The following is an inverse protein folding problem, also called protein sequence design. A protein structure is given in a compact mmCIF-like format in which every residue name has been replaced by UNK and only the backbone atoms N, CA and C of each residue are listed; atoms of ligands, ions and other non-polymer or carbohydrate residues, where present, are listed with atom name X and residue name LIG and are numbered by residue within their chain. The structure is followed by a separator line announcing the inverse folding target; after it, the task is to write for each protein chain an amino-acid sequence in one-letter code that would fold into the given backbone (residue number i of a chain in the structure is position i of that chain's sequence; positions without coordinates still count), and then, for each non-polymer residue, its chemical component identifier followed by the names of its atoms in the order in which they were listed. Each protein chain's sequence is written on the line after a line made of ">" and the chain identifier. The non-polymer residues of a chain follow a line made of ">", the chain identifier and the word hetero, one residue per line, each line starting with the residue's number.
data_IF_656573594524
#
_entry.id   IF_656573594524
#
_cell.length_a   1.000
_cell.length_b   1.000
_cell.length_c   1.000
_cell.angle_alpha   90.00
_cell.angle_beta   90.00
_cell.angle_gamma   90.00
#
_symmetry.space_group_name_H-M   'P 1'
#
loop_
_entity.id
_entity.type
_entity.pdbx_description
1 polymer ?
#
# COMPACT_ATOMS: atom_id res chain seq x y z
N UNK A 1 10.38 21.52 -33.15
CA UNK A 1 10.42 19.66 -33.43
C UNK A 1 9.61 18.86 -31.94
N UNK A 2 8.50 18.78 -32.38
CA UNK A 2 7.23 18.22 -31.35
C UNK A 2 7.51 17.62 -30.11
N UNK A 3 7.09 17.93 -29.08
CA UNK A 3 7.61 17.65 -28.00
C UNK A 3 6.41 16.21 -27.76
N UNK A 4 6.58 14.76 -27.29
CA UNK A 4 5.79 14.36 -27.37
C UNK A 4 5.19 14.39 -25.62
N UNK A 5 4.01 14.96 -25.76
CA UNK A 5 3.26 14.94 -24.13
C UNK A 5 2.49 13.39 -24.62
N UNK A 6 3.42 12.65 -23.94
CA UNK A 6 2.74 10.89 -23.66
C UNK A 6 1.09 11.99 -23.12
N UNK A 7 0.23 11.09 -23.89
CA UNK A 7 -1.20 11.07 -23.33
C UNK A 7 -1.66 11.00 -22.09
N UNK A 8 -1.97 12.13 -21.08
CA UNK A 8 -2.03 11.97 -19.77
C UNK A 8 -3.55 11.37 -19.86
N UNK A 9 -3.97 10.09 -19.78
CA UNK A 9 -3.93 9.36 -19.62
C UNK A 9 -5.54 9.70 -18.31
N UNK A 10 -6.35 10.40 -18.57
CA UNK A 10 -8.02 10.78 -17.91
C UNK A 10 -8.36 9.77 -17.25
N UNK A 11 -9.51 10.43 -15.65
CA UNK A 11 -10.21 9.27 -15.38
C UNK A 11 -11.46 9.24 -15.97
N UNK A 12 -11.71 8.26 -15.99
CA UNK A 12 -13.02 7.79 -16.86
C UNK A 12 -14.22 8.29 -15.72
N UNK A 13 -15.08 8.75 -16.79
CA UNK A 13 -16.20 9.73 -16.30
C UNK A 13 -17.03 8.65 -15.01
N UNK A 14 -16.71 7.28 -15.20
CA UNK A 14 -17.22 6.18 -13.93
C UNK A 14 -16.27 6.49 -12.51
N UNK A 15 -15.13 6.42 -12.74
CA UNK A 15 -13.78 6.74 -11.68
C UNK A 15 -14.30 8.34 -11.26
N UNK A 16 -14.75 9.30 -12.10
CA UNK A 16 -14.65 10.71 -11.72
C UNK A 16 -15.83 10.35 -10.74
N UNK A 17 -17.29 9.94 -11.05
CA UNK A 17 -18.44 10.02 -10.35
C UNK A 17 -17.79 9.28 -8.92
N UNK A 18 -17.19 8.18 -9.14
CA UNK A 18 -17.29 7.52 -8.04
C UNK A 18 -16.48 7.80 -7.00
N UNK A 19 -15.42 8.94 -7.31
CA UNK A 19 -14.31 9.45 -6.57
C UNK A 19 -14.73 10.95 -6.13
N UNK A 20 -15.82 12.14 -6.53
CA UNK A 20 -15.92 13.36 -6.53
C UNK A 20 -15.55 13.33 -4.92
N UNK A 21 -16.05 13.03 -4.11
CA UNK A 21 -15.63 13.47 -2.87
C UNK A 21 -14.30 13.88 -2.06
N UNK A 22 -13.53 12.56 -2.66
CA UNK A 22 -12.58 12.67 -2.63
C UNK A 22 -11.66 13.24 -3.27
N UNK A 23 -11.85 13.54 -4.56
CA UNK A 23 -11.49 14.59 -5.86
C UNK A 23 -11.40 16.31 -4.87
N UNK A 24 -12.63 16.31 -4.38
CA UNK A 24 -12.80 17.70 -3.69
C UNK A 24 -12.04 17.76 -2.70
N UNK A 25 -11.46 17.18 -1.81
CA UNK A 25 -10.09 16.78 -1.00
C UNK A 25 -8.92 17.01 -1.57
N UNK A 26 -8.50 16.09 -2.20
CA UNK A 26 -6.84 16.18 -3.02
C UNK A 26 -6.77 16.73 -4.36
N UNK A 27 -7.38 16.63 -4.65
CA UNK A 27 -7.64 17.11 -6.79
C UNK A 27 -7.51 16.32 -7.35
N UNK A 28 -8.19 16.60 -8.59
CA UNK A 28 -7.87 15.53 -9.99
C UNK A 28 -6.66 14.78 -10.07
N UNK A 29 -5.42 15.57 -10.15
CA UNK A 29 -4.20 15.40 -10.11
C UNK A 29 -3.44 14.33 -8.85
N UNK A 30 -3.88 14.43 -7.56
CA UNK A 30 -3.55 13.35 -6.62
C UNK A 30 -4.43 12.36 -6.87
N UNK A 31 -5.66 12.10 -7.42
CA UNK A 31 -6.74 10.89 -7.77
C UNK A 31 -5.64 10.41 -8.71
N UNK A 32 -5.45 10.74 -9.94
CA UNK A 32 -4.42 10.23 -11.25
C UNK A 32 -3.36 9.31 -10.44
N UNK A 33 -2.58 10.10 -9.55
CA UNK A 33 -1.46 9.55 -9.47
C UNK A 33 -1.61 8.24 -8.25
N UNK A 34 -2.89 8.59 -7.61
CA UNK A 34 -2.95 7.46 -6.95
C UNK A 34 -3.31 5.67 -8.01
N UNK A 35 -4.54 6.17 -8.36
CA UNK A 35 -4.76 5.20 -9.58
C UNK A 35 -3.79 4.51 -10.32
N UNK A 36 -2.62 5.04 -10.27
CA UNK A 36 -1.38 4.88 -11.15
C UNK A 36 -0.27 3.88 -10.36
N UNK A 37 -0.68 4.23 -8.68
CA UNK A 37 0.03 3.59 -7.78
C UNK A 37 0.06 1.61 -7.69
N UNK A 38 1.46 1.49 -7.18
CA UNK A 38 1.08 -0.32 -7.18
C UNK A 38 1.69 -0.41 -5.89
N UNK A 39 0.67 -1.24 -4.69
CA UNK A 39 1.17 -0.96 -3.45
C UNK A 39 1.61 -2.74 -2.56
N UNK A 40 2.62 -3.12 -2.29
CA UNK A 40 2.89 -4.01 -1.82
C UNK A 40 2.31 -4.07 -0.05
N UNK A 41 1.63 -5.11 0.31
CA UNK A 41 1.43 -5.04 1.28
C UNK A 41 2.16 -6.41 2.15
N UNK A 42 3.04 -6.70 2.86
CA UNK A 42 3.76 -7.75 3.56
C UNK A 42 3.33 -8.11 5.08
N UNK A 43 2.46 -9.29 5.07
CA UNK A 43 1.61 -9.36 6.46
C UNK A 43 0.80 -9.17 6.45
N UNK A 44 -0.84 -9.75 6.96
CA UNK A 44 -1.94 -9.35 6.94
C UNK A 44 -2.64 -9.49 8.19
N UNK A 45 -2.71 -8.52 8.99
CA UNK A 45 -3.29 -8.51 10.53
C UNK A 45 -4.60 -7.50 10.33
N UNK A 46 -5.05 -7.42 11.41
CA UNK A 46 -6.07 -6.48 11.59
C UNK A 46 -5.87 -4.94 11.71
N UNK A 47 -4.64 -5.10 11.36
CA UNK A 47 -4.16 -3.18 11.45
C UNK A 47 -3.53 -2.79 9.93
N UNK A 48 -3.68 -4.24 9.38
CA UNK A 48 -2.92 -3.82 7.74
C UNK A 48 -4.01 -4.05 6.74
N UNK A 49 -5.22 -4.52 7.30
CA UNK A 49 -6.55 -5.13 6.46
C UNK A 49 -7.35 -3.63 6.79
N UNK A 50 -6.99 -3.14 7.66
CA UNK A 50 -8.19 -1.52 7.68
C UNK A 50 -6.96 -0.46 6.99
N UNK A 51 -5.82 -0.32 6.82
CA UNK A 51 -5.18 0.21 6.11
C UNK A 51 -5.24 -0.34 4.58
N UNK A 52 -5.17 -1.38 4.24
CA UNK A 52 -5.59 -2.15 2.79
C UNK A 52 -7.14 -1.67 2.01
N UNK A 53 -8.08 -1.66 3.11
CA UNK A 53 -9.76 -1.31 2.85
C UNK A 53 -9.46 0.24 2.73
N UNK A 54 -8.75 1.19 3.16
CA UNK A 54 -8.67 2.01 2.84
C UNK A 54 -8.07 2.75 1.71
N UNK A 55 -6.91 2.31 1.05
CA UNK A 55 -6.47 2.96 -0.34
C UNK A 55 -6.92 1.87 -0.81
N UNK A 56 -7.88 0.84 -1.36
CA UNK A 56 -8.74 0.39 -2.02
C UNK A 56 -10.05 0.93 -2.46
N UNK A 57 -10.42 1.82 -1.49
CA UNK A 57 -11.60 2.15 -1.15
C UNK A 57 -11.23 3.59 -2.00
N UNK A 58 -10.04 4.34 -1.89
CA UNK A 58 -9.33 5.44 -2.38
C UNK A 58 -8.97 5.34 -3.41
N UNK A 59 -8.62 3.95 -4.30
CA UNK A 59 -8.99 3.75 -5.75
C UNK A 59 -6.92 4.13 -6.11
N UNK A 60 -6.41 3.10 -5.40
CA UNK A 60 -5.23 2.95 -5.44
C UNK A 60 -4.88 1.77 -7.16
N UNK A 61 -4.15 2.02 -7.64
CA UNK A 61 -3.92 1.37 -9.12
C UNK A 61 -3.94 -0.18 -8.59
N UNK A 62 -3.37 -0.70 -7.68
CA UNK A 62 -2.98 -2.26 -7.07
C UNK A 62 -2.89 -2.37 -6.20
N UNK A 63 -3.14 -2.99 -5.49
CA UNK A 63 -2.83 -3.84 -4.01
C UNK A 63 -2.09 -5.43 -4.14
N UNK A 64 -0.99 -5.92 -3.46
CA UNK A 64 -0.53 -6.98 -3.72
C UNK A 64 -0.19 -6.95 -1.72
N UNK A 65 -0.89 -8.56 -2.15
CA UNK A 65 -1.24 -8.77 -0.21
C UNK A 65 -0.41 -9.96 -0.54
N UNK A 66 0.99 -10.18 0.78
CA UNK A 66 1.73 -10.75 0.98
C UNK A 66 1.96 -11.62 2.55
N UNK A 67 1.05 -12.58 2.48
CA UNK A 67 1.04 -13.32 3.72
C UNK A 67 0.58 -14.83 3.63
N UNK A 68 1.28 -15.75 3.37
CA UNK A 68 1.31 -17.10 3.18
C UNK A 68 0.85 -18.14 5.03
N UNK A 69 0.52 -17.19 5.93
CA UNK A 69 0.04 -17.82 7.00
C UNK A 69 -1.32 -18.33 6.92
N UNK A 70 -1.81 -19.42 7.13
CA UNK A 70 -2.81 -20.22 7.15
C UNK A 70 -3.88 -19.16 7.98
N UNK A 71 -5.07 -18.74 7.71
CA UNK A 71 -5.91 -18.01 8.43
C UNK A 71 -6.25 -19.02 9.97
N UNK A 72 -6.30 -18.19 11.23
CA UNK A 72 -6.63 -19.02 12.53
C UNK A 72 -8.18 -17.99 12.58
N UNK A 73 -8.77 -19.14 14.27
CA UNK A 73 -9.51 -18.30 14.77
C UNK A 73 -9.55 -16.47 15.04
N UNK A 74 -8.39 -16.52 15.61
CA UNK A 74 -7.99 -15.47 16.64
C UNK A 74 -8.18 -14.44 15.16
N UNK A 75 -7.28 -14.56 13.92
CA UNK A 75 -7.95 -13.80 12.67
C UNK A 75 -9.18 -13.53 12.26
N UNK A 76 -10.19 -14.37 12.71
CA UNK A 76 -11.67 -14.04 12.63
C UNK A 76 -12.25 -13.53 13.53
N UNK A 77 -11.69 -13.14 14.60
CA UNK A 77 -12.00 -12.04 16.23
C UNK A 77 -11.14 -10.59 15.29
N UNK A 78 -10.25 -10.56 14.83
CA UNK A 78 -9.05 -9.29 14.40
C UNK A 78 -9.30 -9.07 13.03
N UNK A 79 -9.67 -9.84 11.60
CA UNK A 79 -10.01 -9.11 10.77
C UNK A 79 -11.28 -9.57 10.20
N UNK A 80 -11.78 -8.16 9.96
CA UNK A 80 -13.58 -7.92 9.36
C UNK A 80 -13.29 -8.71 7.85
N UNK A 81 -12.27 -8.78 7.11
CA UNK A 81 -12.00 -9.36 5.72
C UNK A 81 -11.91 -10.31 5.23
N UNK A 82 -11.78 -11.47 6.38
CA UNK A 82 -11.67 -13.08 6.63
C UNK A 82 -13.39 -13.31 6.68
N UNK A 83 -13.67 -14.24 5.84
CA UNK A 83 -14.96 -14.46 6.22
C UNK A 83 -15.29 -15.99 6.74
N UNK A 84 -16.38 -15.89 8.09
CA UNK A 84 -16.38 -16.97 8.59
C UNK A 84 -16.13 -18.11 8.33
N UNK A 85 -16.93 -18.48 7.30
CA UNK A 85 -17.22 -19.87 6.37
C UNK A 85 -15.73 -20.10 6.28
N UNK A 86 -14.52 -19.36 5.72
CA UNK A 86 -13.57 -19.62 4.98
C UNK A 86 -12.60 -20.76 6.10
N UNK A 87 -12.73 -20.66 7.58
CA UNK A 87 -12.57 -21.95 8.24
C UNK A 87 -12.80 -23.16 8.23
N UNK A 88 -14.43 -22.93 7.55
CA UNK A 88 -14.80 -24.68 7.97
C UNK A 88 -14.31 -25.04 6.19
N UNK A 89 -13.82 -24.52 5.46
CA UNK A 89 -13.73 -25.67 4.04
C UNK A 89 -11.48 -25.40 4.13
N UNK A 90 -10.95 -24.69 5.04
CA UNK A 90 -10.04 -25.10 5.65
C UNK A 90 -8.46 -25.29 4.67
N UNK A 91 -7.90 -24.10 4.13
CA UNK A 91 -6.76 -24.05 3.43
C UNK A 91 -6.57 -22.66 2.87
N UNK A 92 -7.09 -21.90 3.02
CA UNK A 92 -6.82 -20.53 2.90
C UNK A 92 -5.91 -19.80 3.44
N UNK A 93 -5.14 -19.00 2.62
CA UNK A 93 -3.75 -17.94 3.81
C UNK A 93 -4.57 -16.61 3.44
N UNK A 94 -4.33 -15.99 4.81
CA UNK A 94 -4.41 -14.87 5.20
C UNK A 94 -4.64 -13.63 3.99
N UNK A 95 -3.65 -13.75 2.85
CA UNK A 95 -3.48 -12.79 1.93
C UNK A 95 -5.03 -13.81 0.71
N UNK A 96 -5.25 -14.54 0.45
CA UNK A 96 -6.23 -15.14 -0.60
C UNK A 96 -7.48 -14.74 0.12
N UNK A 97 -7.49 -14.70 1.45
CA UNK A 97 -8.80 -14.59 2.20
C UNK A 97 -9.36 -13.12 2.32
N UNK A 98 -8.19 -12.34 2.23
CA UNK A 98 -8.77 -11.25 2.13
C UNK A 98 -8.13 -10.48 1.02
N UNK A 99 -7.91 -11.01 0.26
CA UNK A 99 -7.84 -10.70 -1.19
C UNK A 99 -9.91 -10.56 -2.15
N UNK A 100 -10.01 -11.99 -1.69
CA UNK A 100 -11.49 -11.74 -2.36
C UNK A 100 -12.30 -10.57 -1.56
N UNK A 101 -12.58 -10.68 -0.54
CA UNK A 101 -13.33 -9.92 0.30
C UNK A 101 -13.01 -8.30 -0.35
N UNK A 102 -11.57 -7.66 -0.47
CA UNK A 102 -11.70 -6.81 -1.26
C UNK A 102 -11.42 -5.95 -2.07
N UNK A 103 -11.59 -7.16 -3.49
CA UNK A 103 -12.33 -6.81 -4.36
C UNK A 103 -13.58 -6.52 -4.34
N UNK A 104 -14.56 -6.69 -3.81
CA UNK A 104 -15.73 -6.34 -3.75
C UNK A 104 -15.83 -4.94 -3.07
N UNK A 105 -14.64 -4.15 -2.52
CA UNK A 105 -14.91 -2.53 -2.05
C UNK A 105 -14.45 -1.80 -3.49
N UNK A 106 -13.93 -2.35 -4.07
CA UNK A 106 -13.41 -1.20 -5.43
C UNK A 106 -13.47 -2.17 -6.10
N UNK A 107 -13.89 -2.25 -7.53
CA UNK A 107 -13.57 -3.17 -8.89
C UNK A 107 -13.11 -2.29 -9.93
N UNK A 108 -12.34 -1.19 -9.24
CA UNK A 108 -11.61 -0.57 -10.37
C UNK A 108 -10.07 -0.56 -9.67
N UNK A 109 -10.04 -1.40 -8.28
CA UNK A 109 -8.84 -1.54 -7.83
C UNK A 109 -8.34 -3.11 -8.17
N UNK A 110 -6.53 -3.43 -8.75
CA UNK A 110 -6.47 -4.43 -9.02
C UNK A 110 -6.05 -4.90 -7.54
N UNK A 111 -6.45 -6.16 -6.93
CA UNK A 111 -6.08 -6.82 -5.81
C UNK A 111 -5.97 -7.89 -6.40
N UNK A 112 -4.44 -8.41 -5.65
CA UNK A 112 -3.99 -9.65 -6.25
C UNK A 112 -3.20 -10.47 -4.98
N UNK A 113 -2.64 -11.79 -4.90
CA UNK A 113 -1.88 -12.36 -3.87
C UNK A 113 -0.56 -12.17 -4.40
N UNK A 114 0.10 -12.43 -3.90
CA UNK A 114 1.71 -11.71 -4.07
C UNK A 114 2.38 -13.37 -3.22
N UNK A 115 2.61 -14.15 -3.90
CA UNK A 115 3.51 -16.15 -3.12
C UNK A 115 4.87 -15.27 -3.54
N UNK A 116 5.30 -15.01 -1.90
CA UNK A 116 6.83 -15.64 -1.92
C UNK A 116 7.05 -15.14 -0.12
N UNK A 117 8.32 -15.46 -0.08
CA UNK A 117 8.15 -14.60 1.38
C UNK A 117 9.15 -12.94 1.41
N UNK A 118 8.91 -12.72 2.45
CA UNK A 118 9.25 -11.02 2.59
C UNK A 118 10.57 -10.83 2.81
N UNK A 119 11.36 -12.22 3.37
CA UNK A 119 13.13 -12.40 3.48
C UNK A 119 13.81 -12.30 2.41
N UNK A 120 13.08 -13.22 1.40
CA UNK A 120 13.62 -13.88 0.31
C UNK A 120 13.35 -12.83 -1.24
N UNK A 121 12.81 -11.61 -0.72
CA UNK A 121 11.97 -10.90 -2.18
C UNK A 121 13.72 -10.22 -2.90
N UNK A 122 13.34 -10.27 -4.15
CA UNK A 122 14.25 -9.89 -4.70
C UNK A 122 14.41 -8.60 -5.18
N UNK A 123 15.42 -7.79 -6.00
CA UNK A 123 15.40 -6.66 -6.39
C UNK A 123 14.10 -6.08 -7.71
N UNK A 124 13.76 -7.23 -8.47
CA UNK A 124 13.17 -7.17 -9.57
C UNK A 124 11.29 -7.37 -9.05
N UNK A 125 11.45 -8.44 -8.35
CA UNK A 125 10.35 -8.06 -7.43
C UNK A 125 9.82 -6.78 -6.95
N UNK A 126 10.89 -5.93 -6.01
CA UNK A 126 10.61 -4.69 -5.44
C UNK A 126 10.57 -3.52 -6.42
N UNK A 127 11.15 -3.86 -7.37
CA UNK A 127 10.80 -2.58 -8.50
C UNK A 127 9.15 -2.67 -9.28
N UNK A 128 8.67 -3.40 -8.77
CA UNK A 128 7.38 -3.24 -9.58
C UNK A 128 6.42 -2.74 -8.56
N UNK A 129 6.78 -2.14 -7.59
CA UNK A 129 6.04 -1.47 -6.65
C UNK A 129 6.69 0.51 -6.33
N UNK A 130 5.60 1.02 -6.14
CA UNK A 130 5.79 2.59 -5.41
C UNK A 130 5.94 2.39 -4.56
N UNK A 131 5.01 1.31 -3.50
CA UNK A 131 5.37 1.71 -2.49
C UNK A 131 4.90 0.48 -1.22
N UNK A 132 5.91 0.02 -0.28
CA UNK A 132 5.83 -1.52 0.68
C UNK A 132 5.41 -0.83 1.73
N UNK A 133 4.50 -1.68 2.23
CA UNK A 133 4.02 -2.13 3.94
C UNK A 133 4.52 -3.18 4.59
N UNK A 134 5.26 -3.47 5.44
CA UNK A 134 5.50 -4.84 5.96
C UNK A 134 5.17 -4.43 7.49
N UNK A 135 4.24 -5.09 7.82
CA UNK A 135 4.06 -5.74 9.31
C UNK A 135 4.24 -7.26 9.87
N UNK A 136 4.35 -7.54 11.17
CA UNK A 136 4.53 -8.78 11.19
C UNK A 136 5.80 -9.83 10.89
N UNK A 137 6.93 -8.48 10.85
CA UNK A 137 7.99 -9.36 10.29
C UNK A 137 9.17 -9.31 11.46
N UNK A 138 10.32 -9.98 10.94
CA UNK A 138 10.97 -9.75 12.10
C UNK A 138 12.19 -8.41 11.96
N UNK A 139 12.62 -7.51 12.61
CA UNK A 139 13.52 -6.49 12.00
C UNK A 139 14.34 -6.70 11.56
N UNK A 140 15.08 -7.70 11.03
CA UNK A 140 16.02 -8.15 10.25
C UNK A 140 15.21 -8.26 8.97
N UNK A 141 14.33 -8.59 8.95
CA UNK A 141 13.38 -8.60 7.29
C UNK A 141 13.04 -7.16 7.01
N UNK A 142 12.74 -6.56 7.86
CA UNK A 142 12.11 -5.13 8.12
C UNK A 142 13.76 -4.27 7.13
N UNK A 143 14.70 -4.38 8.05
CA UNK A 143 15.74 -3.85 7.46
C UNK A 143 16.31 -4.30 5.93
N UNK A 144 16.11 -5.37 5.91
CA UNK A 144 16.23 -5.96 4.34
C UNK A 144 15.51 -5.44 3.12
N UNK A 145 14.16 -5.54 3.66
CA UNK A 145 13.15 -4.69 2.48
C UNK A 145 13.81 -2.97 2.34
N UNK A 146 13.53 -2.17 3.80
CA UNK A 146 14.05 -1.07 3.46
C UNK A 146 15.33 -0.19 2.57
N UNK A 147 17.00 -1.30 2.73
CA UNK A 147 17.91 -1.44 1.95
C UNK A 147 17.53 -1.75 0.79
N UNK A 148 16.91 -2.75 0.27
CA UNK A 148 16.55 -2.91 -0.90
C UNK A 148 15.45 -1.93 -1.50
N UNK A 149 14.32 -1.59 -1.06
CA UNK A 149 13.93 0.03 -1.36
C UNK A 149 14.73 1.15 -1.83
N UNK A 150 15.42 1.25 -0.97
CA UNK A 150 17.01 2.53 -1.20
C UNK A 150 17.98 2.11 -2.39
N UNK A 151 18.16 0.74 -2.48
CA UNK A 151 19.31 0.51 -3.58
C UNK A 151 18.72 0.41 -4.95
N UNK A 152 17.05 0.74 -5.28
CA UNK A 152 16.87 0.92 -6.34
C UNK A 152 17.02 2.71 -6.90
N UNK A 153 16.71 2.58 -8.24
CA UNK A 153 17.00 3.59 -9.03
C UNK A 153 15.67 4.60 -8.92
N UNK A 154 14.72 3.54 -9.23
CA UNK A 154 13.09 3.91 -9.19
C UNK A 154 12.65 4.39 -7.27
N UNK A 155 11.91 5.26 -7.01
CA UNK A 155 11.78 5.74 -5.72
C UNK A 155 10.76 4.99 -4.87
N UNK A 156 10.85 4.12 -3.91
CA UNK A 156 10.28 3.43 -3.46
C UNK A 156 9.67 3.85 -2.19
N UNK A 157 8.70 4.02 -1.58
CA UNK A 157 8.36 4.83 -0.31
C UNK A 157 8.07 2.85 0.52
N UNK A 158 8.69 3.33 1.58
CA UNK A 158 9.34 1.83 3.08
C UNK A 158 8.23 2.29 3.99
N UNK A 159 7.12 2.03 4.62
CA UNK A 159 6.52 1.67 5.56
C UNK A 159 6.76 0.26 6.34
N UNK A 160 6.81 0.70 7.60
CA UNK A 160 6.55 -0.53 8.79
C UNK A 160 5.73 0.19 9.80
N UNK A 161 4.93 -1.19 10.00
CA UNK A 161 3.53 -0.55 10.79
C UNK A 161 3.38 -2.09 12.04
N UNK A 162 2.98 -1.89 13.02
CA UNK A 162 3.32 -2.71 13.98
C UNK A 162 2.00 -2.13 15.29
N UNK A 163 1.12 -2.56 15.71
CA UNK A 163 0.29 -2.76 16.53
C UNK A 163 0.34 -4.17 17.93
N UNK A 164 0.90 -4.21 18.98
CA UNK A 164 0.85 -4.77 19.76
C UNK A 164 0.47 -4.29 20.90
N UNK A 165 -1.41 -5.24 21.28
CA UNK A 165 -2.03 -4.45 22.80
C UNK A 165 -2.25 -3.13 22.19
N UNK A 166 -2.06 -2.20 23.40
CA UNK A 166 -2.50 -0.77 23.69
C UNK A 166 -1.56 0.04 22.64
N UNK A 167 -0.31 -0.91 22.10
CA UNK A 167 0.67 0.06 21.15
C UNK A 167 0.69 -0.23 20.08
N UNK A 168 1.05 1.18 19.24
CA UNK A 168 1.16 0.98 18.04
C UNK A 168 2.36 2.56 17.76
N UNK A 169 3.18 1.64 16.50
CA UNK A 169 4.28 1.84 15.94
C UNK A 169 4.21 1.83 14.64
N UNK A 170 4.56 3.18 13.85
CA UNK A 170 4.44 3.59 12.55
C UNK A 170 5.47 4.29 12.06
N UNK A 171 6.66 3.19 11.45
CA UNK A 171 7.81 3.90 10.83
C UNK A 171 7.67 4.11 9.23
N UNK A 172 8.44 5.43 8.64
CA UNK A 172 8.20 5.80 7.45
C UNK A 172 9.42 6.40 6.79
N UNK A 173 9.86 5.96 5.43
CA UNK A 173 10.68 6.48 5.11
C UNK A 173 10.57 6.46 3.37
N UNK A 174 10.47 7.74 3.22
CA UNK A 174 10.58 8.13 1.78
C UNK A 174 11.79 9.10 1.14
N UNK A 175 12.98 8.14 1.61
CA UNK A 175 13.87 8.67 1.35
C UNK A 175 14.27 10.14 0.82
N UNK A 176 14.61 10.68 -0.44
CA UNK A 176 14.21 11.74 -0.28
C UNK A 176 13.12 12.47 -1.14
N UNK A 177 12.22 13.04 -0.60
CA UNK A 177 11.08 13.29 -0.64
C UNK A 177 10.62 14.58 -1.25
N UNK A 178 10.15 14.82 -2.45
CA UNK A 178 9.48 16.32 -2.64
C UNK A 178 7.99 15.95 -2.93
N UNK A 179 7.52 17.36 -2.55
CA UNK A 179 6.24 17.30 -2.37
C UNK A 179 5.66 18.89 -2.42
N UNK A 180 4.31 19.08 -2.78
CA UNK A 180 3.42 20.34 -3.00
C UNK A 180 2.68 20.53 -1.69
N UNK A 181 3.25 21.72 -1.15
CA UNK A 181 2.06 21.74 0.44
C UNK A 181 1.32 23.27 0.00
N UNK A 182 0.01 22.96 0.06
CA UNK A 182 -0.84 24.34 -0.17
C UNK A 182 -1.43 24.43 1.27
N UNK A 183 -0.89 26.03 1.76
CA UNK A 183 -0.71 26.50 3.11
C UNK A 183 -2.83 27.25 2.95
N UNK A 184 -3.80 27.50 3.65
CA UNK A 184 -4.51 27.89 3.48
C UNK A 184 -4.32 29.81 3.26
N UNK A 185 -5.02 29.62 2.37
CA UNK A 185 -5.08 30.96 1.45
C UNK A 185 -3.24 31.36 0.78
N UNK A 186 -2.36 30.29 0.86
CA UNK A 186 -1.32 30.17 -0.39
C UNK A 186 -0.85 29.60 -1.50
N UNK A 187 -0.75 30.00 -2.32
CA UNK A 187 0.22 29.11 -3.66
C UNK A 187 0.98 28.06 -3.08
N UNK A 188 0.05 26.93 -3.84
CA UNK A 188 1.09 25.46 -3.64
C UNK A 188 3.01 25.77 -3.63
N UNK A 189 3.17 25.30 -2.69
CA UNK A 189 4.91 25.59 -2.23
C UNK A 189 5.42 24.28 -2.68
N UNK A 190 6.53 24.37 -3.15
CA UNK A 190 7.50 22.76 -3.36
C UNK A 190 8.21 22.65 -2.04
N UNK A 191 8.13 21.67 -1.53
CA UNK A 191 8.72 21.75 -0.33
C UNK A 191 9.73 19.50 -0.72
N UNK A 192 10.79 19.66 0.41
CA UNK A 192 11.38 18.29 0.40
C UNK A 192 11.81 18.02 1.79
N UNK A 193 11.80 16.96 2.07
CA UNK A 193 12.11 16.50 3.15
C UNK A 193 13.39 14.55 3.22
N UNK A 194 13.80 14.79 3.97
CA UNK A 194 14.76 13.62 4.03
C UNK A 194 14.61 12.90 4.96
N UNK A 195 14.10 11.68 4.81
CA UNK A 195 14.12 10.56 5.85
C UNK A 195 15.00 9.65 5.56
N UNK A 196 15.39 9.36 7.10
CA UNK A 196 16.13 7.86 7.74
C UNK A 196 15.99 6.89 7.64
N UNK A 197 16.83 5.98 7.39
CA UNK A 197 16.83 4.43 7.28
C UNK A 197 16.56 3.70 8.61
N UNK A 198 15.76 2.76 8.28
CA UNK A 198 15.52 2.13 9.16
C UNK A 198 16.33 1.78 10.35
N UNK A 199 17.95 1.53 9.26
CA UNK A 199 18.94 1.21 10.27
C UNK A 199 19.73 1.72 11.31
N UNK A 200 18.68 3.51 11.26
CA UNK A 200 19.38 4.58 12.19
C UNK A 200 18.67 4.84 13.19
N UNK A 201 17.98 3.78 13.47
CA UNK A 201 17.19 3.93 14.82
C UNK A 201 17.33 2.28 15.85
#
# INVERSE_FOLDING_TARGET
>A
MGGDRGTEEELTAQETALYDRQIRVWGVDAQKRLSKAHVLVCGVNGTTIEFCKNIVLAGVGSLSLMDDHIVTEDDLSANFLIPHDVCMHGVSSRAEACCESLKDFNPMVRVAVAIGDPSLIDEGFVDRFDIIVVSCASLKTKLFINDNCRKRSKHIAFYSVECKDSCGEIFVDLQNHSYLQKKPGGEPEQQELTYASLQGR
#
